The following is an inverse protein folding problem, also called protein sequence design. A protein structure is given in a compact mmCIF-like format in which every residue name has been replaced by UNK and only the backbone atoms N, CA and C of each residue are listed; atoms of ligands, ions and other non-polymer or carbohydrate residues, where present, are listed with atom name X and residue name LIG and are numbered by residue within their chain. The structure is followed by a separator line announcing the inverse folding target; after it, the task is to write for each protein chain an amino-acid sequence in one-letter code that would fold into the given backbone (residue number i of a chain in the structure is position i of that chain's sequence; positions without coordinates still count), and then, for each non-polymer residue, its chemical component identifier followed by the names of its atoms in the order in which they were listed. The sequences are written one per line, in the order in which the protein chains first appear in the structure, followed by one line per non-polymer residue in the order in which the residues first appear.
data_IF_363167010249
#
_entry.id   IF_363167010249
#
_cell.length_a   1.000
_cell.length_b   1.000
_cell.length_c   1.000
_cell.angle_alpha   90.00
_cell.angle_beta   90.00
_cell.angle_gamma   90.00
#
_symmetry.space_group_name_H-M   'P 1'
#
loop_
_entity.id
_entity.type
_entity.pdbx_description
1 polymer ?
#
# COMPACT_ATOMS: atom_id res chain seq x y z
N UNK A 1 12.37 -28.01 24.09
CA UNK A 1 12.21 -26.91 25.42
C UNK A 1 12.07 -25.41 25.11
N UNK A 2 11.78 -24.46 25.52
CA UNK A 2 12.02 -22.80 25.41
C UNK A 2 13.05 -22.39 24.84
N UNK A 3 13.26 -21.49 23.52
CA UNK A 3 12.40 -20.45 23.07
C UNK A 3 13.00 -19.37 23.78
N UNK A 4 13.68 -18.57 23.39
CA UNK A 4 13.90 -17.36 23.76
C UNK A 4 14.49 -16.29 22.41
N UNK A 5 13.88 -16.01 21.64
CA UNK A 5 14.11 -14.82 20.33
C UNK A 5 14.23 -13.69 21.33
N UNK A 6 14.64 -13.05 21.45
CA UNK A 6 14.91 -11.68 22.05
C UNK A 6 14.57 -10.59 20.89
N UNK A 7 12.91 -10.42 20.97
CA UNK A 7 12.09 -8.95 20.44
C UNK A 7 12.91 -7.56 21.28
N UNK A 8 13.81 -7.10 20.83
CA UNK A 8 13.98 -5.76 21.17
C UNK A 8 13.13 -4.76 20.31
N UNK A 9 12.42 -4.10 20.60
CA UNK A 9 12.12 -2.55 19.85
C UNK A 9 10.46 -3.22 18.96
N UNK A 10 9.30 -3.38 19.40
CA UNK A 10 8.30 -2.63 18.63
C UNK A 10 7.29 -2.53 20.21
N UNK A 11 6.68 -1.28 19.51
CA UNK A 11 5.98 -0.84 21.42
C UNK A 11 5.07 -1.59 21.79
N UNK A 12 4.80 -2.17 23.04
CA UNK A 12 3.81 -3.23 23.42
C UNK A 12 2.70 -2.43 23.63
N UNK A 13 2.44 -1.25 23.11
CA UNK A 13 0.63 -0.92 23.03
C UNK A 13 -0.17 -1.53 21.93
N UNK A 14 0.68 -2.22 21.09
CA UNK A 14 -1.10 -2.96 20.27
C UNK A 14 -1.67 -4.33 20.27
N UNK A 15 -1.27 -5.07 21.77
CA UNK A 15 -1.20 -5.92 21.44
C UNK A 15 -2.64 -6.00 23.21
N UNK A 16 -2.53 -4.79 23.70
CA UNK A 16 -3.37 -4.56 25.03
C UNK A 16 -4.94 -4.79 24.04
N UNK A 17 -4.88 -4.32 22.62
CA UNK A 17 -6.61 -3.97 22.45
C UNK A 17 -6.91 -4.98 22.08
N UNK A 18 -6.36 -6.48 21.80
CA UNK A 18 -6.86 -7.59 20.74
C UNK A 18 -6.83 -8.93 21.35
N UNK A 19 -6.58 -9.05 22.72
CA UNK A 19 -6.42 -10.32 22.99
C UNK A 19 -6.71 -10.54 24.36
N UNK A 20 -7.79 -11.71 24.96
CA UNK A 20 -8.21 -12.71 25.63
C UNK A 20 -9.66 -12.96 25.95
N UNK A 21 -10.36 -14.49 26.13
CA UNK A 21 -11.53 -14.15 25.59
C UNK A 21 -12.82 -14.25 26.74
N UNK A 22 -12.35 -13.83 27.99
CA UNK A 22 -13.23 -14.52 29.43
C UNK A 22 -14.44 -13.22 30.31
N UNK A 23 -13.84 -12.15 29.80
CA UNK A 23 -14.53 -11.10 30.16
C UNK A 23 -14.93 -9.85 29.16
N UNK A 24 -15.82 -10.41 28.59
CA UNK A 24 -15.81 -9.02 27.42
C UNK A 24 -16.85 -8.83 26.96
N UNK A 25 -18.40 -9.74 27.15
CA UNK A 25 -19.79 -9.94 26.75
C UNK A 25 -20.65 -8.84 26.63
N UNK A 26 -19.94 -7.73 27.55
CA UNK A 26 -21.00 -6.16 27.47
C UNK A 26 -20.44 -5.26 26.85
N UNK A 27 -19.03 -5.17 26.59
CA UNK A 27 -18.18 -3.72 26.44
C UNK A 27 -17.55 -4.55 24.68
N UNK A 28 -17.68 -5.70 24.21
CA UNK A 28 -17.17 -6.37 23.12
C UNK A 28 -17.43 -5.84 21.93
N UNK A 29 -18.97 -5.59 22.08
CA UNK A 29 -19.36 -5.15 20.62
C UNK A 29 -18.88 -4.22 19.92
N UNK A 30 -18.34 -3.02 19.88
CA UNK A 30 -17.53 -1.97 19.39
C UNK A 30 -16.23 -2.33 19.15
N UNK A 31 -15.61 -3.04 19.93
CA UNK A 31 -13.94 -3.24 19.63
C UNK A 31 -14.45 -4.50 18.63
N UNK A 32 -14.86 -5.59 18.93
CA UNK A 32 -15.26 -6.75 17.48
C UNK A 32 -15.61 -6.04 16.19
N UNK A 33 -16.99 -5.07 16.24
CA UNK A 33 -16.94 -4.50 15.26
C UNK A 33 -15.76 -3.72 14.37
N UNK A 34 -14.90 -2.84 15.23
CA UNK A 34 -13.41 -2.36 14.72
C UNK A 34 -13.13 -3.74 14.13
N UNK A 35 -12.87 -4.66 14.84
CA UNK A 35 -11.94 -5.54 14.83
C UNK A 35 -12.67 -6.50 12.76
N UNK A 36 -13.47 -6.48 12.96
CA UNK A 36 -14.29 -7.12 12.32
C UNK A 36 -14.13 -6.10 10.89
N UNK A 37 -14.39 -5.39 11.00
CA UNK A 37 -13.94 -4.20 9.70
C UNK A 37 -12.55 -4.22 9.52
N UNK A 38 -11.62 -3.84 10.28
CA UNK A 38 -10.13 -4.18 10.01
C UNK A 38 -9.40 -5.13 8.96
N UNK A 39 -10.06 -6.07 9.45
CA UNK A 39 -9.91 -7.68 8.57
C UNK A 39 -10.94 -7.31 7.62
N UNK A 40 -12.00 -6.91 7.18
CA UNK A 40 -12.72 -6.82 6.26
C UNK A 40 -11.83 -5.90 5.30
N UNK A 41 -11.40 -4.81 5.65
CA UNK A 41 -10.79 -3.70 4.15
C UNK A 41 -9.33 -4.64 4.51
N UNK A 42 -8.76 -4.95 5.00
CA UNK A 42 -7.04 -5.83 4.84
C UNK A 42 -7.53 -6.46 3.78
N UNK A 43 -8.66 -7.60 3.93
CA UNK A 43 -9.09 -8.43 3.16
C UNK A 43 -10.05 -8.20 1.43
N UNK A 44 -10.24 -6.99 1.59
CA UNK A 44 -10.58 -6.24 0.25
C UNK A 44 -9.82 -5.62 -0.34
N UNK A 45 -8.71 -5.23 0.45
CA UNK A 45 -7.40 -4.45 -0.07
C UNK A 45 -6.44 -5.95 -1.05
N UNK A 46 -6.28 -6.76 0.14
CA UNK A 46 -5.36 -7.76 -0.50
C UNK A 46 -6.27 -8.63 -1.99
N UNK A 47 -7.37 -8.58 -2.37
CA UNK A 47 -8.24 -9.56 -3.85
C UNK A 47 -7.38 -8.01 -4.20
N UNK A 48 -7.77 -6.77 -4.06
CA UNK A 48 -7.80 -5.86 -5.10
C UNK A 48 -6.38 -5.54 -5.48
N UNK A 49 -5.32 -5.77 -4.59
CA UNK A 49 -3.55 -6.31 -4.93
C UNK A 49 -3.07 -7.53 -5.81
N UNK A 50 -3.93 -8.43 -5.21
CA UNK A 50 -4.07 -9.49 -6.56
C UNK A 50 -4.83 -9.50 -7.57
N UNK A 51 -5.74 -9.18 -7.69
CA UNK A 51 -5.93 -8.37 -9.48
C UNK A 51 -5.01 -7.84 -9.93
N UNK A 52 -4.61 -6.41 -9.29
CA UNK A 52 -3.65 -5.78 -9.78
C UNK A 52 -2.30 -6.71 -10.01
N UNK A 53 -2.36 -7.36 -9.35
CA UNK A 53 -1.03 -8.66 -9.76
C UNK A 53 -1.17 -9.07 -10.50
N UNK A 54 -1.97 -9.99 -10.69
CA UNK A 54 -2.53 -10.69 -12.20
C UNK A 54 -2.10 -10.06 -13.46
N UNK A 55 -2.58 -9.11 -13.37
CA UNK A 55 -2.75 -7.66 -14.62
C UNK A 55 -1.29 -7.24 -14.77
N UNK A 56 -0.67 -6.96 -14.17
CA UNK A 56 1.07 -7.05 -13.97
C UNK A 56 1.45 -8.32 -14.46
N UNK A 57 1.19 -9.53 -14.00
CA UNK A 57 2.19 -10.43 -14.62
C UNK A 57 1.63 -10.87 -16.02
N UNK A 58 -0.01 -10.52 -16.20
CA UNK A 58 -0.06 -10.23 -18.29
C UNK A 58 0.53 -9.70 -18.66
N UNK A 59 1.06 -8.29 -18.15
CA UNK A 59 2.06 -7.50 -18.62
C UNK A 59 3.36 -7.84 -19.07
N UNK A 60 3.88 -8.69 -18.32
CA UNK A 60 5.24 -9.28 -18.05
C UNK A 60 6.30 -8.34 -17.25
N UNK A 61 5.19 -7.45 -16.58
CA UNK A 61 6.21 -6.36 -15.98
C UNK A 61 6.83 -7.42 -14.35
N UNK A 62 8.02 -6.68 -13.88
CA UNK A 62 8.25 -7.34 -12.55
C UNK A 62 8.74 -6.73 -11.57
N UNK A 63 9.11 -5.24 -12.20
CA UNK A 63 9.51 -4.18 -11.37
C UNK A 63 8.57 -2.97 -11.21
N UNK A 64 8.06 -2.59 -10.31
CA UNK A 64 7.07 -1.65 -9.97
C UNK A 64 7.76 -0.23 -8.99
N UNK A 65 6.55 0.65 -9.09
CA UNK A 65 6.57 1.72 -7.89
C UNK A 65 5.96 1.53 -6.73
N UNK A 66 5.45 1.34 -5.38
CA UNK A 66 4.06 1.98 -5.02
C UNK A 66 4.31 3.31 -4.29
N UNK A 67 3.09 3.88 -4.26
CA UNK A 67 3.03 5.31 -4.15
C UNK A 67 1.93 5.41 -2.62
N UNK A 68 2.59 5.32 -1.90
CA UNK A 68 2.04 5.68 -0.27
C UNK A 68 2.72 4.57 0.66
N UNK A 69 3.03 4.85 1.92
CA UNK A 69 3.69 3.80 3.02
C UNK A 69 2.37 3.15 3.98
N UNK A 70 3.01 2.67 5.14
CA UNK A 70 1.89 1.88 5.50
C UNK A 70 1.48 0.28 5.62
N UNK A 71 0.26 0.25 6.44
CA UNK A 71 0.18 -1.16 6.19
C UNK A 71 -0.10 -1.66 5.15
N UNK A 72 -1.27 -0.73 4.27
CA UNK A 72 -1.42 -1.67 3.12
C UNK A 72 -0.26 -1.50 2.08
N UNK A 73 0.31 -0.96 2.00
CA UNK A 73 1.71 -1.06 1.40
C UNK A 73 2.25 -2.22 1.66
N UNK A 74 2.38 -2.90 2.96
CA UNK A 74 3.26 -4.29 3.47
C UNK A 74 2.43 -5.18 2.79
N UNK A 75 0.72 -5.00 3.33
CA UNK A 75 -0.17 -6.20 2.43
C UNK A 75 0.34 -6.03 0.81
N UNK A 76 0.32 -4.99 0.39
CA UNK A 76 0.64 -5.25 -1.22
C UNK A 76 2.10 -5.70 -1.54
N UNK A 77 2.48 -5.39 -0.73
CA UNK A 77 4.12 -5.81 -1.05
C UNK A 77 4.13 -7.56 -0.85
N UNK A 78 3.84 -7.79 0.33
CA UNK A 78 3.40 -9.24 0.25
C UNK A 78 2.76 -10.09 -1.02
N UNK A 79 1.78 -9.35 -1.42
CA UNK A 79 0.73 -10.36 -2.36
C UNK A 79 2.23 -9.72 -3.65
N UNK A 80 2.83 -8.44 -4.19
CA UNK A 80 3.65 -8.71 -5.18
C UNK A 80 4.75 -9.32 -4.82
N UNK A 81 5.15 -10.03 -3.86
CA UNK A 81 7.16 -10.67 -4.00
C UNK A 81 5.67 -12.67 -4.22
N UNK A 82 4.80 -12.47 -4.00
CA UNK A 82 4.07 -13.85 -4.20
C UNK A 82 3.78 -13.96 -5.55
N UNK A 83 3.98 -13.23 -6.17
CA UNK A 83 3.75 -13.23 -7.69
C UNK A 83 5.24 -13.04 -8.68
N UNK A 84 6.00 -12.55 -7.81
CA UNK A 84 7.36 -12.79 -8.47
C UNK A 84 7.59 -10.83 -8.98
N UNK A 85 6.96 -10.21 -8.41
CA UNK A 85 6.61 -8.65 -8.75
C UNK A 85 7.56 -7.78 -7.85
N UNK A 86 8.77 -7.55 -7.91
CA UNK A 86 9.35 -6.49 -7.39
C UNK A 86 9.42 -5.42 -6.65
N UNK A 87 8.96 -4.94 -5.69
CA UNK A 87 8.87 -3.34 -5.43
C UNK A 87 9.90 -2.34 -5.61
N UNK A 88 10.56 -1.71 -6.38
CA UNK A 88 11.53 -1.33 -6.76
C UNK A 88 12.09 -0.18 -5.83
N UNK A 89 10.97 0.88 -5.97
CA UNK A 89 11.20 1.88 -4.85
C UNK A 89 9.63 2.30 -4.17
N UNK A 90 9.44 3.00 -3.40
CA UNK A 90 8.25 3.74 -2.52
C UNK A 90 8.42 4.92 -2.56
N UNK A 91 7.29 5.72 -3.14
CA UNK A 91 7.26 6.32 -3.35
C UNK A 91 6.35 7.53 -2.02
N UNK A 92 6.52 8.53 -0.99
CA UNK A 92 6.03 9.08 -0.24
C UNK A 92 5.47 10.24 -0.60
N UNK A 93 5.36 10.89 -1.58
CA UNK A 93 5.13 11.63 -1.73
C UNK A 93 4.14 13.17 -1.41
N UNK A 94 3.58 12.00 0.15
CA UNK A 94 2.57 13.37 0.95
C UNK A 94 4.01 13.31 2.38
N UNK A 95 4.90 12.79 2.02
CA UNK A 95 5.98 13.45 3.34
C UNK A 95 5.62 12.61 4.58
N UNK A 96 4.32 11.60 4.86
CA UNK A 96 4.35 10.88 6.22
C UNK A 96 5.48 10.27 6.82
N UNK A 97 6.62 9.60 5.86
CA UNK A 97 7.59 9.04 6.99
C UNK A 97 9.06 9.69 7.04
N UNK A 98 8.59 11.56 6.07
CA UNK A 98 10.22 12.04 5.93
C UNK A 98 10.99 11.77 4.94
N UNK A 99 12.34 11.48 5.07
CA UNK A 99 13.25 11.28 3.85
C UNK A 99 13.33 9.69 3.66
N UNK A 100 12.60 8.73 4.45
CA UNK A 100 13.31 7.23 4.36
C UNK A 100 12.81 6.99 3.08
N UNK A 101 11.68 7.25 2.15
CA UNK A 101 11.54 6.86 0.71
C UNK A 101 11.59 8.10 0.15
N UNK A 102 11.75 8.15 -1.66
CA UNK A 102 11.51 8.97 -2.28
C UNK A 102 9.99 9.50 -2.49
N UNK A 103 10.13 11.17 -2.10
CA UNK A 103 9.06 12.27 -2.60
C UNK A 103 9.10 12.35 -3.68
N UNK A 104 9.75 12.51 -4.69
CA UNK A 104 8.92 12.61 -6.08
C UNK A 104 9.53 11.17 -6.88
N UNK A 105 8.70 11.06 -7.86
CA UNK A 105 9.33 10.35 -8.84
C UNK A 105 10.80 10.89 -9.78
N UNK A 106 11.16 12.10 -10.09
CA UNK A 106 12.35 12.51 -10.55
C UNK A 106 13.23 12.36 -9.50
N UNK A 107 12.87 12.08 -7.93
CA UNK A 107 14.27 11.94 -7.44
C UNK A 107 14.47 10.45 -7.86
N UNK A 108 14.18 9.28 -8.20
CA UNK A 108 14.32 8.19 -8.79
C UNK A 108 15.57 8.29 -9.39
N UNK A 109 16.28 6.97 -8.90
CA UNK A 109 18.16 7.22 -10.07
C UNK A 109 17.36 6.86 -11.45
N UNK A 110 17.50 7.53 -12.70
CA UNK A 110 17.51 6.89 -13.91
C UNK A 110 17.64 5.68 -14.46
N UNK A 111 18.43 4.55 -14.02
CA UNK A 111 18.68 3.39 -13.83
C UNK A 111 17.11 2.47 -13.24
N UNK A 112 16.69 2.90 -11.83
CA UNK A 112 15.67 2.52 -11.63
C UNK A 112 14.35 2.53 -12.51
N UNK A 113 14.36 3.94 -12.88
CA UNK A 113 12.89 4.31 -13.33
C UNK A 113 12.97 3.67 -14.94
N UNK A 114 13.68 3.01 -15.48
CA UNK A 114 14.06 2.29 -16.73
C UNK A 114 13.50 1.14 -16.45
N UNK A 115 13.69 0.08 -14.81
CA UNK A 115 12.98 -1.18 -14.73
C UNK A 115 11.58 -1.22 -13.91
N UNK A 116 10.95 0.40 -13.77
CA UNK A 116 9.69 0.28 -13.17
C UNK A 116 8.32 -0.08 -14.23
N UNK A 117 7.62 -1.00 -14.33
CA UNK A 117 6.93 -0.91 -15.43
C UNK A 117 5.69 -0.63 -14.90
N UNK A 118 4.97 -0.10 -13.76
CA UNK A 118 4.34 0.91 -13.70
C UNK A 118 4.12 0.93 -12.13
N UNK A 119 3.40 2.01 -11.53
CA UNK A 119 3.21 2.46 -10.50
C UNK A 119 1.85 1.94 -9.88
N UNK A 120 2.49 1.88 -8.47
CA UNK A 120 0.63 1.10 -7.58
C UNK A 120 0.82 2.25 -6.60
N UNK A 121 -0.84 2.35 -6.53
CA UNK A 121 -1.26 3.28 -5.53
C UNK A 121 -1.26 2.43 -4.06
N UNK A 122 -0.54 2.64 -3.17
CA UNK A 122 -0.71 2.36 -1.81
C UNK A 122 -1.20 3.34 -1.02
N UNK A 123 -1.17 4.67 -0.70
CA UNK A 123 -1.49 5.79 -0.20
C UNK A 123 -3.00 5.39 0.61
N UNK A 124 -3.75 5.38 1.57
CA UNK A 124 -4.65 5.25 1.70
C UNK A 124 -5.19 6.31 2.66
N UNK A 125 -4.35 7.27 3.00
CA UNK A 125 -5.30 7.94 3.95
C UNK A 125 -5.39 9.20 3.03
N UNK A 126 -4.88 9.66 2.06
CA UNK A 126 -5.26 10.55 1.10
C UNK A 126 -5.01 10.28 -0.34
N UNK A 127 -5.77 9.26 -0.65
CA UNK A 127 -5.33 8.46 -2.12
C UNK A 127 -5.42 9.40 -3.21
N UNK A 128 -6.77 10.21 -3.10
CA UNK A 128 -6.69 11.51 -4.18
C UNK A 128 -5.82 11.82 -4.41
N UNK A 129 -5.27 12.54 -3.41
CA UNK A 129 -3.89 13.65 -3.80
C UNK A 129 -2.72 12.92 -4.03
N UNK A 130 -2.73 12.01 -3.16
CA UNK A 130 -1.59 11.19 -3.92
C UNK A 130 -1.81 10.42 -5.31
N UNK A 131 -3.06 10.20 -6.59
CA UNK A 131 -2.85 9.68 -7.05
C UNK A 131 -2.76 10.99 -8.06
N UNK A 132 -3.27 12.37 -8.01
CA UNK A 132 -3.13 13.60 -8.31
C UNK A 132 -1.89 14.30 -8.67
N UNK A 133 -0.62 14.09 -7.37
CA UNK A 133 0.50 13.98 -7.72
C UNK A 133 1.16 13.29 -8.27
N UNK A 134 1.12 12.15 -8.74
CA UNK A 134 1.72 10.77 -10.04
C UNK A 134 1.29 11.43 -10.84
N UNK A 135 -0.18 12.02 -11.37
CA UNK A 135 -0.40 11.96 -12.89
C UNK A 135 0.34 13.10 -13.13
N UNK A 136 0.55 14.17 -12.10
CA UNK A 136 1.11 15.21 -12.65
C UNK A 136 2.72 15.32 -12.67
N UNK A 137 3.32 14.15 -12.80
CA UNK A 137 4.86 13.69 -13.00
C UNK A 137 4.93 13.85 -14.61
N UNK A 138 3.73 12.79 -15.20
CA UNK A 138 3.82 12.89 -16.43
C UNK A 138 4.88 11.63 -16.75
N UNK A 139 5.33 10.71 -16.07
CA UNK A 139 6.48 10.00 -16.04
C UNK A 139 6.18 8.58 -17.25
N UNK A 140 4.78 8.95 -18.11
CA UNK A 140 4.29 8.05 -19.08
C UNK A 140 4.39 6.14 -18.88
N UNK A 141 4.22 6.07 -17.44
CA UNK A 141 4.26 4.61 -16.60
C UNK A 141 2.33 4.82 -16.60
N UNK A 142 2.18 3.36 -16.48
CA UNK A 142 0.52 3.20 -16.16
C UNK A 142 0.54 3.10 -14.48
N UNK A 143 -0.53 4.00 -14.22
CA UNK A 143 -0.95 3.96 -12.97
C UNK A 143 -2.35 3.59 -12.42
N UNK A 144 -1.97 2.15 -11.93
CA UNK A 144 -2.59 0.80 -11.08
C UNK A 144 -3.36 1.20 -9.75
N UNK A 145 -4.57 1.59 -9.86
CA UNK A 145 -5.03 1.80 -8.32
C UNK A 145 -6.23 0.77 -7.81
N UNK A 146 -6.33 0.39 -6.90
CA UNK A 146 -6.63 -0.88 -6.28
C UNK A 146 -8.29 -0.02 -6.18
N UNK A 147 -9.33 -1.09 -6.35
CA UNK A 147 -11.00 -0.54 -6.39
C UNK A 147 -11.27 -0.08 -5.20
N UNK A 148 -11.17 -0.74 -3.86
CA UNK A 148 -11.88 -0.26 -2.53
C UNK A 148 -11.18 1.46 -2.12
N UNK A 149 -10.28 1.98 -3.12
CA UNK A 149 -10.10 3.52 -2.85
C UNK A 149 -10.63 4.40 -3.87
N UNK A 150 -11.93 3.78 -4.15
CA UNK A 150 -12.49 4.54 -5.34
C UNK A 150 -12.26 5.99 -5.93
N UNK A 151 -11.28 5.83 -6.47
CA UNK A 151 -10.75 6.92 -7.36
C UNK A 151 -11.08 7.22 -8.48
N UNK A 152 -11.96 8.11 -8.64
CA UNK A 152 -12.54 8.52 -9.72
C UNK A 152 -11.21 9.13 -11.37
N UNK A 153 -11.13 7.96 -12.24
CA UNK A 153 -9.79 8.43 -12.78
C UNK A 153 -10.41 9.59 -14.26
N UNK A 154 -11.97 9.72 -13.96
CA UNK A 154 -12.47 10.32 -15.15
C UNK A 154 -12.62 11.76 -15.04
N UNK A 155 -11.87 12.47 -13.86
CA UNK A 155 -11.79 14.01 -13.18
C UNK A 155 -10.28 14.49 -13.76
N UNK A 156 -9.64 13.63 -14.79
CA UNK A 156 -8.09 14.29 -14.42
C UNK A 156 -7.43 13.62 -16.23
N UNK A 157 -8.18 14.64 -17.25
CA UNK A 157 -7.42 14.49 -17.70
C UNK A 157 -6.59 16.16 -18.04
N UNK A 158 -5.15 15.65 -18.40
CA UNK A 158 -4.26 16.91 -18.25
C UNK A 158 -4.90 17.83 -18.82
N UNK A 159 -4.58 18.70 -18.95
CA UNK A 159 -4.97 19.85 -19.51
C UNK A 159 -4.45 20.08 -20.44
N UNK A 160 -5.07 19.91 -21.54
CA UNK A 160 -4.68 19.79 -22.91
C UNK A 160 -4.12 21.37 -23.01
N UNK A 161 -3.37 21.58 -23.65
CA UNK A 161 -2.07 23.18 -24.31
C UNK A 161 -1.58 24.33 -23.11
#
# INVERSE_FOLDING_TARGET
KKGYIKFKEAPSRRYGYYITPEGFMEKSRLVSKYIANSFKFFGEARRDYEAIACHISASQITGICCVGTGEVMEIAQMVFAAHNIEVLCVLDVLAHEGRRHFQSYVDIPKEMVSQIGCLVITETRRPHKAFEIVVSYECGKEILVPGFMKINKKNIQPSKL
#
